data_IF_770953878195
#
_entry.id   IF_770953878195
#
_cell.length_a   1.000
_cell.length_b   1.000
_cell.length_c   1.000
_cell.angle_alpha   90.00
_cell.angle_beta   90.00
_cell.angle_gamma   90.00
#
_symmetry.space_group_name_H-M   'P 1'
#
loop_
_entity.id
_entity.type
_entity.pdbx_description
1 polymer ?
#
# COMPACT_ATOMS: atom_id res chain seq x y z
N UNK A 1 2.80 0.74 14.29
CA UNK A 1 1.21 1.75 14.32
C UNK A 1 0.45 0.90 14.47
N UNK A 2 -1.23 1.61 14.74
CA UNK A 2 -2.62 0.76 14.66
C UNK A 2 -2.65 -0.06 13.63
N UNK A 3 -3.44 -0.47 13.16
CA UNK A 3 -4.33 -1.33 12.12
C UNK A 3 -5.07 -0.28 11.45
N UNK A 4 -6.43 0.25 12.39
CA UNK A 4 -6.97 1.55 11.94
C UNK A 4 -6.48 3.00 11.54
N UNK A 5 -5.25 3.15 12.24
CA UNK A 5 -4.56 4.24 11.58
C UNK A 5 -3.68 4.13 10.71
N UNK A 6 -2.94 2.85 10.34
CA UNK A 6 -2.23 2.44 9.17
C UNK A 6 -3.66 2.43 7.97
N UNK A 7 -4.69 2.04 8.13
CA UNK A 7 -5.82 1.97 6.97
C UNK A 7 -6.23 4.00 6.54
N UNK A 8 -5.93 4.67 7.73
CA UNK A 8 -6.86 6.06 7.53
C UNK A 8 -5.76 6.84 6.77
N UNK A 9 -4.28 6.36 7.06
CA UNK A 9 -3.38 7.05 6.43
C UNK A 9 -3.17 6.16 4.92
N UNK A 10 -3.31 5.70 5.06
CA UNK A 10 -3.46 4.93 3.37
C UNK A 10 -4.51 5.57 2.47
N UNK A 11 -5.90 5.44 3.22
CA UNK A 11 -7.14 5.98 2.50
C UNK A 11 -7.21 7.63 2.01
N UNK A 12 -6.59 8.60 3.41
CA UNK A 12 -6.56 9.67 3.32
C UNK A 12 -5.22 10.71 2.85
N UNK A 13 -4.29 10.00 3.03
CA UNK A 13 -2.73 10.47 2.36
C UNK A 13 -2.24 9.97 1.28
N UNK A 14 -2.32 8.67 1.18
CA UNK A 14 -1.19 8.07 0.15
C UNK A 14 -2.28 7.93 -0.80
N UNK A 15 -3.05 7.18 -0.91
CA UNK A 15 -3.62 7.12 -1.99
C UNK A 15 -4.23 8.15 -3.29
N UNK A 16 -4.69 9.54 -2.75
CA UNK A 16 -4.32 10.42 -3.26
C UNK A 16 -3.07 11.45 -3.65
N UNK A 17 -1.96 10.90 -3.00
CA UNK A 17 -0.66 11.24 -3.38
C UNK A 17 -0.35 10.50 -4.63
N UNK A 18 -0.41 9.16 -4.14
CA UNK A 18 -0.55 8.00 -5.78
C UNK A 18 -0.84 8.73 -6.90
N UNK A 19 -2.34 9.22 -6.81
CA UNK A 19 -2.84 9.62 -7.73
C UNK A 19 -2.50 10.68 -8.69
N UNK A 20 -1.93 11.34 -7.83
CA UNK A 20 -1.17 12.64 -8.06
C UNK A 20 -0.01 12.55 -8.96
N UNK A 21 0.65 11.13 -8.52
CA UNK A 21 1.70 11.21 -8.90
C UNK A 21 2.08 9.91 -10.21
N UNK A 22 0.84 9.24 -10.38
CA UNK A 22 0.83 8.04 -11.42
C UNK A 22 -0.73 8.46 -11.92
N UNK A 23 -0.61 9.07 -12.88
CA UNK A 23 -2.02 9.98 -13.65
C UNK A 23 -1.93 8.63 -14.64
N UNK A 24 -3.69 7.88 -14.92
CA UNK A 24 -3.45 7.00 -15.45
C UNK A 24 -3.17 5.87 -16.11
N UNK A 25 -2.26 5.49 -15.48
CA UNK A 25 -2.01 3.73 -14.58
C UNK A 25 -2.19 2.83 -13.61
N UNK A 26 -2.41 1.92 -13.74
CA UNK A 26 -2.67 0.62 -13.13
C UNK A 26 -1.24 0.80 -11.98
N UNK A 27 -2.00 0.95 -10.18
CA UNK A 27 -1.28 0.73 -9.71
C UNK A 27 -1.39 -0.46 -8.79
N UNK A 28 -0.56 -1.02 -8.72
CA UNK A 28 -0.69 -2.78 -7.88
C UNK A 28 -0.13 -2.46 -6.30
N UNK A 29 -0.98 -2.86 -5.44
CA UNK A 29 -0.49 -3.17 -4.08
C UNK A 29 0.54 -4.15 -3.36
N UNK A 30 1.71 -4.11 -3.00
CA UNK A 30 2.60 -5.31 -2.31
C UNK A 30 2.64 -5.00 -0.79
N UNK A 31 1.73 -5.93 0.09
CA UNK A 31 2.42 -5.74 1.44
C UNK A 31 3.23 -5.67 1.72
N UNK A 32 3.54 -4.79 2.89
CA UNK A 32 4.94 -5.14 3.92
C UNK A 32 4.89 -6.16 4.84
N UNK A 33 5.88 -6.48 5.30
CA UNK A 33 6.34 -7.55 6.15
C UNK A 33 6.00 -7.70 7.55
N UNK A 34 5.66 -6.10 7.79
CA UNK A 34 4.86 -5.89 9.48
C UNK A 34 3.97 -6.86 9.61
N UNK A 35 3.56 -7.59 10.63
CA UNK A 35 2.55 -8.74 11.14
C UNK A 35 1.32 -7.50 11.23
N UNK A 36 1.39 -6.07 11.73
CA UNK A 36 0.24 -5.30 12.40
C UNK A 36 -0.63 -5.07 10.70
N UNK A 37 0.59 -4.66 9.88
CA UNK A 37 -0.75 -4.25 8.86
C UNK A 37 -0.88 -5.49 7.67
N UNK A 38 -0.49 -6.69 8.00
CA UNK A 38 -1.23 -7.85 7.57
C UNK A 38 -2.71 -8.34 8.48
N UNK A 39 -2.74 -7.76 8.96
CA UNK A 39 -4.08 -7.89 9.67
C UNK A 39 -5.29 -8.18 8.64
N UNK A 40 -6.16 -9.25 8.67
CA UNK A 40 -7.72 -9.76 7.47
C UNK A 40 -7.87 -8.23 7.18
N UNK A 41 -8.38 -8.13 8.23
CA UNK A 41 -9.09 -6.25 8.32
C UNK A 41 -8.33 -4.96 7.27
N UNK A 42 -7.06 -5.43 7.56
CA UNK A 42 -6.18 -4.45 6.99
C UNK A 42 -5.45 -4.65 5.18
N UNK A 43 -5.78 -5.96 5.28
CA UNK A 43 -5.51 -6.55 3.59
C UNK A 43 -6.52 -6.45 2.95
N UNK A 44 -7.96 -6.80 3.67
CA UNK A 44 -9.15 -6.62 2.29
C UNK A 44 -9.43 -5.01 2.26
N UNK A 45 -9.22 -4.19 3.23
CA UNK A 45 -9.35 -2.73 3.32
C UNK A 45 -8.26 -2.14 2.35
N UNK A 46 -6.70 -2.53 2.07
CA UNK A 46 -6.10 -2.28 0.68
C UNK A 46 -6.33 -2.60 -0.67
N UNK A 47 -6.79 -3.74 -0.29
CA UNK A 47 -7.47 -4.31 -1.81
C UNK A 47 -8.99 -3.85 -2.02
N UNK A 48 -9.58 -3.02 -1.11
CA UNK A 48 -10.82 -2.26 -1.48
C UNK A 48 -10.59 -0.92 -2.10
N UNK A 49 -8.93 -0.35 -1.68
CA UNK A 49 -8.37 1.05 -1.86
C UNK A 49 -7.72 1.11 -3.07
N UNK A 50 -6.90 -0.04 -3.81
CA UNK A 50 -6.36 -0.22 -4.73
C UNK A 50 -6.99 -1.12 -5.97
N UNK A 51 -7.84 -1.57 -5.55
CA UNK A 51 -8.74 -2.38 -6.42
C UNK A 51 -7.58 -4.14 -7.13
N UNK A 52 -6.44 -3.49 -7.13
CA UNK A 52 -5.49 -4.65 -7.25
C UNK A 52 -4.37 -4.58 -6.29
N UNK A 53 -4.49 -5.57 -5.42
CA UNK A 53 -3.83 -6.19 -4.37
C UNK A 53 -3.39 -7.63 -4.41
N UNK A 54 -1.80 -7.90 -4.91
CA UNK A 54 -1.41 -8.94 -5.39
C UNK A 54 -1.13 -10.08 -4.19
N UNK A 55 -1.35 -11.44 -4.26
CA UNK A 55 -1.87 -11.71 -3.08
C UNK A 55 -0.34 -12.42 -2.77
N UNK A 56 0.13 -13.01 -1.31
CA UNK A 56 1.62 -12.63 -0.67
C UNK A 56 2.26 -13.72 -1.30
N UNK A 57 1.90 -14.80 -1.81
CA UNK A 57 2.41 -16.08 -2.64
C UNK A 57 3.31 -15.43 -4.17
N UNK A 58 2.90 -14.32 -4.30
CA UNK A 58 3.15 -13.72 -5.87
C UNK A 58 4.05 -12.64 -5.41
N UNK A 59 3.74 -11.56 -4.36
CA UNK A 59 4.69 -10.80 -4.20
C UNK A 59 5.88 -11.15 -4.30
N UNK A 60 6.88 -9.68 -4.72
CA UNK A 60 8.10 -10.03 -4.94
C UNK A 60 9.13 -9.86 -4.05
N UNK A 61 10.14 -10.80 -3.41
CA UNK A 61 11.19 -10.56 -2.27
C UNK A 61 11.43 -9.04 -2.23
N UNK A 62 11.10 -8.19 -1.44
CA UNK A 62 11.94 -6.95 -1.31
C UNK A 62 11.78 -6.15 -2.78
N UNK A 63 10.64 -5.29 -3.01
CA UNK A 63 10.95 -4.34 -3.44
C UNK A 63 11.89 -4.22 -4.75
N UNK A 64 12.15 -4.73 -5.60
CA UNK A 64 13.95 -4.61 -6.35
C UNK A 64 13.69 -3.41 -7.44
N UNK A 65 12.49 -3.40 -8.10
CA UNK A 65 12.14 -2.40 -9.00
C UNK A 65 11.19 -1.79 -9.40
N UNK A 66 10.01 -2.14 -8.37
CA UNK A 66 8.60 -1.17 -8.42
C UNK A 66 8.65 -0.63 -7.51
N UNK A 67 8.30 0.79 -7.44
CA UNK A 67 8.39 2.07 -6.56
C UNK A 67 8.13 1.44 -5.11
N UNK A 68 8.81 1.56 -4.13
CA UNK A 68 8.92 1.08 -2.81
C UNK A 68 7.54 1.80 -2.08
N UNK A 69 6.26 1.29 -1.54
CA UNK A 69 6.07 2.51 -0.68
C UNK A 69 6.69 3.23 0.56
N UNK A 70 7.62 2.51 1.36
CA UNK A 70 8.86 2.86 1.92
C UNK A 70 9.31 4.55 1.17
N UNK A 71 9.01 4.62 -0.14
CA UNK A 71 9.81 5.75 -0.71
C UNK A 71 8.52 6.74 -0.45
N UNK A 72 7.25 6.30 -0.86
CA UNK A 72 5.97 6.91 -0.63
C UNK A 72 5.90 7.65 0.71
N UNK A 73 5.63 7.15 1.57
CA UNK A 73 6.69 7.23 3.41
C UNK A 73 7.06 8.33 3.68
N UNK A 74 8.14 8.45 2.91
CA UNK A 74 9.09 9.57 2.96
C UNK A 74 8.81 11.04 2.53
N UNK A 75 7.32 11.28 1.55
CA UNK A 75 7.32 12.12 0.77
C UNK A 75 5.88 12.46 1.68
N UNK A 76 5.32 11.84 2.41
CA UNK A 76 3.76 12.30 3.05
C UNK A 76 4.80 12.38 4.58
N UNK A 77 4.70 13.77 4.74
CA UNK A 77 5.09 14.52 5.90
C UNK A 77 4.35 14.71 7.31
#
# INVERSE_FOLDING_TARGET
MDRFLYIKLIEQQLKPYIDTLYDDVDVIWQDDSDSKHRSQYALNKINEIFNERVEPEEQAAKMTDIWSIENIWGYIK
#
